data_IF_554280357317
#
_entry.id   IF_554280357317
#
_cell.length_a   1.000
_cell.length_b   1.000
_cell.length_c   1.000
_cell.angle_alpha   90.00
_cell.angle_beta   90.00
_cell.angle_gamma   90.00
#
_symmetry.space_group_name_H-M   'P 1'
#
loop_
_entity.id
_entity.type
_entity.pdbx_description
1 polymer ?
#
# COMPACT_ATOMS: atom_id res chain seq x y z
N UNK A 1 57.06 -22.18 -16.05
CA UNK A 1 57.19 -21.79 -15.38
C UNK A 1 56.83 -21.49 -13.86
N UNK A 2 57.16 -22.16 -12.97
CA UNK A 2 56.78 -21.88 -11.93
C UNK A 2 56.13 -20.45 -10.84
N UNK A 3 55.03 -20.71 -10.47
CA UNK A 3 55.23 -18.72 -9.97
C UNK A 3 55.18 -19.08 -8.54
N UNK A 4 56.01 -17.84 -8.18
CA UNK A 4 57.21 -17.38 -7.05
C UNK A 4 56.31 -16.90 -6.24
N UNK A 5 54.86 -16.34 -6.32
CA UNK A 5 54.07 -15.61 -5.24
C UNK A 5 52.61 -16.41 -4.86
N UNK A 6 52.69 -17.84 -5.40
CA UNK A 6 51.53 -18.67 -4.90
C UNK A 6 50.56 -18.10 -3.96
N UNK A 7 50.81 -17.20 -2.84
CA UNK A 7 49.80 -16.77 -1.81
C UNK A 7 49.35 -16.15 -2.23
N UNK A 8 49.56 -14.82 -3.33
CA UNK A 8 48.95 -13.70 -4.09
C UNK A 8 47.87 -14.12 -5.08
N UNK A 9 48.32 -15.09 -5.98
CA UNK A 9 47.46 -16.06 -7.04
C UNK A 9 46.49 -16.14 -6.09
N UNK A 10 46.23 -17.26 -4.94
CA UNK A 10 45.64 -17.74 -4.35
C UNK A 10 44.75 -17.02 -3.64
N UNK A 11 44.79 -15.81 -3.24
CA UNK A 11 44.13 -14.61 -2.73
C UNK A 11 43.46 -14.17 -3.66
N UNK A 12 44.20 -13.20 -4.93
CA UNK A 12 43.24 -13.43 -5.98
C UNK A 12 41.83 -14.22 -6.82
N UNK A 13 42.62 -15.39 -6.89
CA UNK A 13 41.53 -16.23 -7.30
C UNK A 13 40.24 -16.11 -5.92
N UNK A 14 40.76 -16.22 -4.88
CA UNK A 14 39.51 -16.42 -3.61
C UNK A 14 38.83 -14.92 -3.88
N UNK A 15 39.65 -13.93 -4.52
CA UNK A 15 38.27 -12.71 -4.53
C UNK A 15 37.88 -12.79 -5.32
N UNK A 16 38.22 -13.39 -6.86
CA UNK A 16 37.62 -13.35 -7.53
C UNK A 16 36.04 -14.16 -7.53
N UNK A 17 36.65 -15.37 -6.77
CA UNK A 17 35.44 -16.14 -6.30
C UNK A 17 34.34 -15.65 -5.39
N UNK A 18 34.77 -14.54 -4.34
CA UNK A 18 34.01 -13.96 -3.69
C UNK A 18 33.13 -12.80 -4.26
N UNK A 19 33.69 -11.82 -4.94
CA UNK A 19 33.13 -11.41 -6.20
C UNK A 19 32.14 -12.31 -7.15
N UNK A 20 32.30 -13.23 -7.83
CA UNK A 20 30.90 -13.69 -8.43
C UNK A 20 30.02 -14.42 -7.52
N UNK A 21 29.75 -14.81 -5.89
CA UNK A 21 29.66 -14.97 -5.57
C UNK A 21 28.25 -14.12 -4.64
N UNK A 22 29.22 -12.61 -5.02
CA UNK A 22 28.24 -11.32 -4.58
C UNK A 22 27.52 -11.09 -5.33
N UNK A 23 27.89 -11.49 -7.07
CA UNK A 23 26.86 -11.05 -7.97
C UNK A 23 26.03 -11.68 -8.19
N UNK A 24 26.05 -13.28 -7.63
CA UNK A 24 25.27 -14.30 -7.45
C UNK A 24 23.45 -13.69 -6.16
N UNK A 25 24.38 -13.73 -5.71
CA UNK A 25 23.37 -13.13 -4.06
C UNK A 25 22.59 -11.58 -4.65
N UNK A 26 23.27 -10.61 -5.36
CA UNK A 26 23.15 -9.19 -5.65
C UNK A 26 21.67 -9.81 -6.53
N UNK A 27 22.13 -10.78 -7.38
CA UNK A 27 21.09 -10.97 -8.37
C UNK A 27 19.46 -11.79 -7.89
N UNK A 28 19.94 -12.83 -6.91
CA UNK A 28 18.79 -13.21 -6.21
C UNK A 28 18.14 -12.27 -5.27
N UNK A 29 18.36 -11.58 -4.51
CA UNK A 29 18.15 -10.16 -3.70
C UNK A 29 17.54 -9.35 -4.66
N UNK A 30 17.56 -8.94 -5.65
CA UNK A 30 17.00 -8.62 -7.01
C UNK A 30 15.07 -9.20 -7.20
N UNK A 31 16.08 -10.31 -7.45
CA UNK A 31 13.85 -11.52 -7.48
C UNK A 31 13.66 -11.00 -6.48
N UNK A 32 14.08 -11.53 -5.44
CA UNK A 32 13.53 -11.67 -4.11
C UNK A 32 12.70 -10.44 -3.79
N UNK A 33 13.60 -8.88 -4.26
CA UNK A 33 13.02 -7.54 -3.40
C UNK A 33 11.76 -7.73 -4.74
N UNK A 34 11.91 -7.77 -6.18
CA UNK A 34 10.61 -7.50 -6.82
C UNK A 34 9.74 -8.49 -6.53
N UNK A 35 9.29 -9.62 -5.95
CA UNK A 35 8.71 -10.26 -5.90
C UNK A 35 7.47 -9.76 -4.53
N UNK A 36 8.60 -9.05 -3.78
CA UNK A 36 8.27 -8.60 -2.21
C UNK A 36 7.20 -7.64 -2.87
N UNK A 37 7.72 -6.31 -3.82
CA UNK A 37 7.28 -5.50 -3.96
C UNK A 37 5.98 -5.81 -5.07
N UNK A 38 5.97 -6.72 -5.74
CA UNK A 38 4.75 -7.03 -6.86
C UNK A 38 3.70 -7.50 -5.87
N UNK A 39 3.92 -8.38 -4.63
CA UNK A 39 3.22 -8.63 -3.62
C UNK A 39 2.51 -7.28 -2.58
N UNK A 40 3.36 -6.73 -2.25
CA UNK A 40 2.84 -5.65 -1.60
C UNK A 40 2.11 -5.07 -2.27
N UNK A 41 2.14 -4.73 -3.79
CA UNK A 41 1.10 -3.87 -4.39
C UNK A 41 0.16 -4.61 -4.38
N UNK A 42 -0.08 -5.88 -5.14
CA UNK A 42 -1.32 -6.39 -5.19
C UNK A 42 -2.70 -6.57 -3.93
N UNK A 43 -1.83 -6.46 -2.43
CA UNK A 43 -2.55 -6.39 -1.35
C UNK A 43 -2.70 -4.96 -1.02
N UNK A 44 -2.00 -3.73 -1.42
CA UNK A 44 -1.85 -2.50 -1.31
C UNK A 44 -3.58 -2.09 -2.14
N UNK A 45 -3.62 -2.88 -3.14
CA UNK A 45 -4.68 -2.40 -4.43
C UNK A 45 -5.80 -2.79 -3.77
N UNK A 46 -5.77 -4.57 -3.44
CA UNK A 46 -7.14 -5.05 -3.21
C UNK A 46 -7.29 -4.12 -1.52
N UNK A 47 -6.58 -3.85 -0.59
CA UNK A 47 -6.89 -3.39 0.82
C UNK A 47 -7.54 -2.00 0.27
N UNK A 48 -6.82 -0.70 -0.99
CA UNK A 48 -7.53 0.60 -1.20
C UNK A 48 -9.13 -0.05 -1.78
N UNK A 49 -9.04 -0.67 -2.75
CA UNK A 49 -10.08 -0.84 -3.16
C UNK A 49 -11.55 -1.95 -1.95
N UNK A 50 -11.30 -2.08 -1.31
CA UNK A 50 -12.35 -3.10 0.20
C UNK A 50 -12.18 -1.41 0.91
N UNK A 51 -11.54 -0.53 1.42
CA UNK A 51 -11.86 0.95 2.07
C UNK A 51 -12.77 1.38 1.22
N UNK A 52 -12.59 1.62 -0.20
CA UNK A 52 -13.17 2.75 -0.85
C UNK A 52 -14.79 2.42 -0.84
N UNK A 53 -14.98 1.15 -0.95
CA UNK A 53 -16.87 0.56 -0.71
C UNK A 53 -17.02 0.65 0.80
N UNK A 54 -16.11 0.45 1.68
CA UNK A 54 -16.74 0.06 3.51
C UNK A 54 -16.64 1.30 3.47
N UNK A 55 -15.86 2.61 3.25
CA UNK A 55 -16.36 4.13 3.90
C UNK A 55 -17.80 4.45 2.97
N UNK A 56 -18.08 3.99 1.63
CA UNK A 56 -18.95 4.41 0.67
C UNK A 56 -20.21 4.33 1.94
N UNK A 57 -20.30 3.01 1.99
CA UNK A 57 -21.50 2.37 2.82
C UNK A 57 -21.63 2.95 4.25
N UNK A 58 -20.62 3.37 5.06
CA UNK A 58 -20.55 3.74 6.10
C UNK A 58 -21.02 5.09 5.85
N UNK A 59 -20.70 6.07 4.97
CA UNK A 59 -21.17 7.35 4.85
C UNK A 59 -22.37 7.30 5.01
N UNK A 60 -23.25 6.43 3.44
CA UNK A 60 -24.24 6.41 2.91
C UNK A 60 -25.14 5.97 4.83
N UNK A 61 -24.83 5.07 5.27
CA UNK A 61 -25.39 4.44 6.74
C UNK A 61 -25.42 5.93 7.30
N UNK A 62 -24.09 6.35 7.43
CA UNK A 62 -24.23 7.62 8.80
C UNK A 62 -25.21 8.87 8.09
N UNK A 63 -25.78 8.88 6.79
CA UNK A 63 -26.59 9.73 6.50
C UNK A 63 -27.91 9.60 6.89
N UNK A 64 -28.55 8.44 6.37
CA UNK A 64 -29.94 7.53 7.00
C UNK A 64 -29.81 7.88 8.33
N UNK A 65 -28.73 7.97 9.11
CA UNK A 65 -29.04 7.98 10.21
C UNK A 65 -29.14 9.71 10.79
N UNK A 66 -28.48 10.23 9.98
CA UNK A 66 -28.88 11.37 10.48
C UNK A 66 -30.00 12.22 9.99
N UNK A 67 -30.46 11.71 9.24
CA UNK A 67 -31.76 12.33 8.49
C UNK A 67 -32.85 11.45 9.64
N UNK A 68 -33.19 10.43 10.35
CA UNK A 68 -33.77 9.58 11.37
C UNK A 68 -33.74 10.47 12.51
N UNK A 69 -32.63 10.76 13.11
CA UNK A 69 -32.43 11.81 14.52
C UNK A 69 -33.07 13.35 13.68
N UNK A 70 -32.59 14.02 12.51
CA UNK A 70 -33.26 15.12 12.32
C UNK A 70 -34.79 15.41 12.03
N UNK A 71 -35.63 14.10 11.83
CA UNK A 71 -36.75 13.69 11.36
C UNK A 71 -37.55 13.50 13.38
N UNK A 72 -36.34 12.65 13.98
CA UNK A 72 -37.37 12.54 15.48
C UNK A 72 -37.06 14.11 16.14
N UNK A 73 -35.88 15.06 15.95
CA UNK A 73 -35.69 16.18 16.84
C UNK A 73 -36.89 16.92 16.37
N UNK A 74 -37.05 17.35 15.07
CA UNK A 74 -38.66 18.08 14.58
C UNK A 74 -39.77 17.51 15.48
N UNK A 75 -39.80 16.47 15.98
CA UNK A 75 -41.32 15.73 16.79
C UNK A 75 -40.93 15.86 17.92
N UNK A 76 -39.86 15.89 18.51
CA UNK A 76 -39.94 15.33 20.01
C UNK A 76 -38.83 16.34 21.13
N UNK A 77 -37.92 17.13 20.34
CA UNK A 77 -37.14 18.13 20.70
C UNK A 77 -35.86 18.17 21.62
N UNK A 78 -35.60 16.52 21.72
CA UNK A 78 -34.48 16.42 22.75
C UNK A 78 -33.40 16.05 21.49
N UNK A 79 -32.25 15.83 21.85
CA UNK A 79 -31.30 15.44 21.07
C UNK A 79 -29.92 15.82 19.95
N UNK A 80 -30.19 17.50 19.89
CA UNK A 80 -28.80 18.15 19.16
C UNK A 80 -27.75 17.36 19.13
N UNK A 81 -27.19 17.05 20.23
CA UNK A 81 -25.70 16.74 20.45
C UNK A 81 -25.75 15.11 19.26
N UNK A 82 -26.62 14.36 19.69
CA UNK A 82 -26.67 13.42 18.35
C UNK A 82 -26.33 13.66 16.98
N UNK A 83 -27.45 14.33 16.67
CA UNK A 83 -27.41 14.94 15.56
C UNK A 83 -25.53 15.73 15.12
N UNK A 84 -25.01 16.27 15.64
CA UNK A 84 -24.15 16.65 15.64
C UNK A 84 -23.03 15.47 15.46
N UNK A 85 -22.65 14.82 16.36
CA UNK A 85 -22.21 13.51 16.49
C UNK A 85 -22.44 12.68 15.39
N UNK A 86 -23.66 12.29 14.53
CA UNK A 86 -23.93 11.35 13.94
C UNK A 86 -23.33 12.01 12.03
N UNK A 87 -23.37 13.66 11.73
CA UNK A 87 -22.93 14.78 10.98
C UNK A 87 -21.57 14.57 10.73
N UNK A 88 -20.88 14.73 12.09
CA UNK A 88 -19.33 14.73 11.94
C UNK A 88 -18.50 13.07 11.81
N UNK A 89 -19.88 12.10 11.79
CA UNK A 89 -19.02 11.04 10.99
C UNK A 89 -19.45 10.89 9.95
N UNK A 90 -20.79 11.30 9.23
CA UNK A 90 -20.95 11.33 8.03
C UNK A 90 -19.48 12.32 6.96
N UNK A 91 -19.07 13.27 7.33
CA UNK A 91 -18.06 13.56 6.99
C UNK A 91 -17.10 13.13 7.26
N UNK A 92 -16.23 12.15 8.50
CA UNK A 92 -15.67 11.63 8.62
C UNK A 92 -15.26 10.55 7.64
N UNK A 93 -16.62 10.01 7.43
CA UNK A 93 -16.12 8.70 6.56
C UNK A 93 -16.28 9.37 4.92
N UNK A 94 -16.65 10.57 4.42
CA UNK A 94 -16.32 11.12 3.22
C UNK A 94 -14.98 11.17 3.08
N UNK A 95 -14.29 12.36 4.02
CA UNK A 95 -13.56 12.31 3.96
C UNK A 95 -12.21 10.95 3.74
N UNK A 96 -12.06 9.80 4.54
CA UNK A 96 -11.79 8.67 4.26
C UNK A 96 -12.38 7.53 3.22
N UNK A 97 -13.45 8.05 2.34
CA UNK A 97 -13.88 7.33 1.31
C UNK A 97 -12.58 8.01 -0.07
N UNK A 98 -12.43 9.31 0.01
CA UNK A 98 -11.49 10.08 -0.79
C UNK A 98 -10.21 10.01 -0.50
N UNK A 99 -9.60 9.48 0.51
CA UNK A 99 -8.24 9.04 1.17
C UNK A 99 -8.16 7.78 0.38
N UNK A 100 -9.34 7.10 0.61
CA UNK A 100 -9.13 4.87 0.05
C UNK A 100 -8.98 5.58 -1.55
N UNK A 101 -9.97 6.36 -2.30
CA UNK A 101 -9.80 6.28 -3.72
C UNK A 101 -8.22 7.03 -4.04
N UNK A 102 -7.88 8.15 -3.37
CA UNK A 102 -6.43 8.46 -3.68
C UNK A 102 -5.11 7.58 -3.30
N UNK A 103 -5.39 6.64 -2.50
CA UNK A 103 -4.67 5.55 -1.91
C UNK A 103 -4.82 4.21 -3.16
N UNK A 104 -6.09 3.90 -3.90
CA UNK A 104 -5.95 3.33 -4.68
C UNK A 104 -5.67 3.61 -6.21
N UNK A 105 -5.43 4.92 -6.68
CA UNK A 105 -5.24 5.43 -7.73
C UNK A 105 -3.29 5.34 -7.74
N UNK A 106 -3.22 5.87 -6.44
CA UNK A 106 -1.51 5.66 -6.46
C UNK A 106 -1.09 4.14 -6.09
N UNK A 107 -1.74 3.22 -5.91
CA UNK A 107 -1.46 1.76 -6.13
C UNK A 107 -1.54 1.29 -7.79
N UNK A 108 -2.41 2.02 -8.36
CA UNK A 108 -2.56 1.91 -9.89
C UNK A 108 -1.20 1.87 -10.50
N UNK A 109 -0.57 3.44 -10.35
CA UNK A 109 0.47 4.04 -10.78
C UNK A 109 1.34 3.54 -10.25
N UNK A 110 1.40 2.94 -9.02
CA UNK A 110 2.55 2.15 -8.57
C UNK A 110 2.91 0.53 -9.50
N UNK A 111 1.86 0.49 -9.86
CA UNK A 111 1.62 -0.70 -10.69
C UNK A 111 2.26 -1.01 -12.02
N UNK A 112 1.72 0.43 -12.57
CA UNK A 112 1.88 0.81 -14.01
C UNK A 112 3.58 1.01 -13.96
N UNK A 113 4.39 1.89 -13.01
CA UNK A 113 5.68 1.92 -12.67
C UNK A 113 6.10 0.85 -12.77
N UNK A 114 5.95 -0.10 -11.87
CA UNK A 114 6.50 -1.71 -12.04
C UNK A 114 6.71 -2.29 -13.07
N UNK A 115 5.25 -1.91 -13.89
CA UNK A 115 5.41 -3.10 -15.18
C UNK A 115 6.18 -2.33 -16.02
N UNK A 116 6.10 -0.84 -16.32
CA UNK A 116 6.87 -0.47 -17.68
C UNK A 116 8.67 -0.32 -16.78
N UNK A 117 9.14 -0.48 -15.63
CA UNK A 117 10.49 -1.00 -15.38
C UNK A 117 10.83 -2.38 -16.21
N UNK A 118 10.00 -3.14 -15.92
CA UNK A 118 10.18 -4.65 -16.23
C UNK A 118 10.50 -5.15 -17.81
N UNK A 119 10.49 -3.62 -18.69
CA UNK A 119 10.22 -3.63 -19.91
C UNK A 119 11.75 -3.09 -20.92
N UNK A 120 12.60 -3.02 -19.95
CA UNK A 120 14.09 -2.94 -20.61
C UNK A 120 15.42 -4.20 -20.28
#
# INVERSE_FOLDING_TARGET
>A
TIPIYRKKYTAMQKEARFLQESTMQKSDEMKNMLLVQHRQLVQNYSDAERRVELYKEQSDLANRTANLLLAGFTSTGTDFEEILRIQYKVLEYGLKHIEAVADYNTAVAKAEKLMNSVNY
#
